data_IF_952800138077
#
_entry.id   IF_952800138077
#
_cell.length_a   1.000
_cell.length_b   1.000
_cell.length_c   1.000
_cell.angle_alpha   90.00
_cell.angle_beta   90.00
_cell.angle_gamma   90.00
#
_symmetry.space_group_name_H-M   'P 1'
#
loop_
_entity.id
_entity.type
_entity.pdbx_description
1 polymer ?
#
# COMPACT_ATOMS: atom_id res chain seq x y z
N UNK A 1 65.95 47.46 5.95
CA UNK A 1 65.27 47.55 5.22
C UNK A 1 64.57 45.81 5.22
N UNK A 2 63.43 45.48 5.63
CA UNK A 2 63.07 44.08 5.96
C UNK A 2 61.56 43.90 5.34
N UNK A 3 61.38 43.13 4.64
CA UNK A 3 59.73 42.77 3.89
C UNK A 3 59.35 41.38 4.53
N UNK A 4 58.18 41.94 4.98
CA UNK A 4 57.28 40.89 5.78
C UNK A 4 56.27 40.15 4.92
N UNK A 5 56.31 39.24 4.41
CA UNK A 5 55.34 38.34 3.38
C UNK A 5 54.34 38.34 4.59
N UNK A 6 52.98 38.38 4.23
CA UNK A 6 51.58 38.04 5.19
C UNK A 6 50.86 36.73 3.80
N UNK A 7 51.95 35.85 3.95
CA UNK A 7 50.62 34.65 3.88
C UNK A 7 49.02 34.75 4.24
N UNK A 8 48.06 34.77 3.24
CA UNK A 8 47.20 34.59 3.23
C UNK A 8 46.38 33.36 3.36
N UNK A 9 45.87 32.71 4.54
CA UNK A 9 45.76 31.53 4.25
C UNK A 9 44.24 31.24 3.79
N UNK A 10 43.71 31.13 2.14
CA UNK A 10 42.44 30.97 2.16
C UNK A 10 41.68 29.43 2.66
N UNK A 11 41.27 29.31 4.05
CA UNK A 11 40.70 28.45 4.58
C UNK A 11 39.61 28.38 3.51
N UNK A 12 39.41 27.12 2.83
CA UNK A 12 37.78 27.15 2.19
C UNK A 12 37.28 26.34 3.34
N UNK A 13 36.04 26.51 3.14
CA UNK A 13 35.19 25.71 4.59
C UNK A 13 34.43 25.45 3.14
N UNK A 14 34.53 23.77 3.13
CA UNK A 14 33.87 23.16 2.30
C UNK A 14 32.47 22.91 3.22
N UNK A 15 31.61 23.53 3.07
CA UNK A 15 30.11 23.13 3.69
C UNK A 15 29.76 21.30 2.79
N UNK A 16 30.06 20.47 3.80
CA UNK A 16 29.46 19.38 3.24
C UNK A 16 27.80 19.14 3.90
N UNK A 17 27.23 19.60 2.69
CA UNK A 17 25.90 19.24 2.64
C UNK A 17 25.62 18.05 2.60
N UNK A 18 24.96 17.20 3.82
CA UNK A 18 24.71 16.39 4.28
C UNK A 18 22.69 16.38 3.17
N UNK A 19 22.85 16.47 1.94
CA UNK A 19 21.36 15.64 1.79
C UNK A 19 20.50 15.01 2.23
N UNK A 20 20.10 14.84 2.23
CA UNK A 20 18.55 14.22 2.85
C UNK A 20 18.43 12.99 1.32
N UNK A 21 19.84 12.32 1.03
CA UNK A 21 19.74 11.55 -0.42
C UNK A 21 18.14 10.59 -0.45
N UNK A 22 17.51 10.11 0.83
CA UNK A 22 16.64 9.00 0.92
C UNK A 22 15.24 9.81 0.18
N UNK A 23 14.62 10.64 0.38
CA UNK A 23 13.31 11.43 0.18
C UNK A 23 13.26 12.26 -1.52
N UNK A 24 14.74 12.30 -1.96
CA UNK A 24 14.53 12.73 -3.42
C UNK A 24 14.36 11.91 -4.51
N UNK A 25 14.86 10.73 -4.66
CA UNK A 25 14.92 9.53 -5.33
C UNK A 25 13.27 9.03 -5.42
N UNK A 26 13.01 8.85 -3.95
CA UNK A 26 11.05 8.58 -4.64
C UNK A 26 10.33 9.39 -4.88
N UNK A 27 10.62 10.76 -4.78
CA UNK A 27 9.67 11.73 -5.37
C UNK A 27 9.83 12.01 -6.69
N UNK A 28 11.27 11.32 -7.56
CA UNK A 28 11.15 11.73 -8.97
C UNK A 28 11.26 10.14 -9.71
N UNK A 29 11.13 9.19 -8.99
CA UNK A 29 11.20 7.61 -9.77
C UNK A 29 10.38 7.81 -11.03
N UNK A 30 10.69 7.28 -12.09
CA UNK A 30 10.20 7.05 -13.35
C UNK A 30 8.35 5.82 -13.50
N UNK A 31 7.51 6.26 -13.64
CA UNK A 31 6.59 5.50 -13.73
C UNK A 31 5.80 5.42 -15.08
N UNK A 32 6.10 4.19 -15.75
CA UNK A 32 5.49 3.44 -16.87
C UNK A 32 4.30 2.89 -16.65
N UNK A 33 2.88 3.65 -16.32
CA UNK A 33 1.88 3.28 -16.22
C UNK A 33 1.31 2.87 -17.61
N UNK A 34 0.57 1.22 -17.38
CA UNK A 34 0.48 0.51 -18.04
C UNK A 34 -1.12 0.07 -17.66
N UNK A 35 -2.09 0.39 -18.65
CA UNK A 35 -3.47 -0.30 -18.43
C UNK A 35 -3.82 -1.42 -18.15
N UNK A 36 -4.21 -2.31 -17.38
CA UNK A 36 -4.64 -3.49 -16.95
C UNK A 36 -5.99 -3.81 -16.96
N UNK A 37 -7.35 -2.93 -16.65
CA UNK A 37 -8.52 -3.01 -16.41
C UNK A 37 -9.43 -1.25 -17.13
N UNK A 38 -10.54 -0.87 -17.24
CA UNK A 38 -10.96 0.38 -17.69
C UNK A 38 -11.05 0.97 -16.21
N UNK A 39 -10.50 1.88 -16.35
CA UNK A 39 -10.28 2.91 -15.17
C UNK A 39 -9.18 2.50 -14.13
N UNK A 40 -8.24 1.13 -14.77
CA UNK A 40 -7.10 1.15 -13.35
C UNK A 40 -5.64 0.74 -14.31
N UNK A 41 -4.87 1.49 -14.25
CA UNK A 41 -3.59 1.68 -14.56
C UNK A 41 -2.51 0.84 -13.09
N UNK A 42 -1.68 0.33 -13.81
CA UNK A 42 -0.49 -0.51 -12.92
C UNK A 42 0.95 0.26 -13.11
N UNK A 43 2.09 0.47 -12.30
CA UNK A 43 2.82 1.06 -12.82
C UNK A 43 4.06 0.00 -12.20
N UNK A 44 4.90 -0.82 -12.31
CA UNK A 44 6.35 -1.17 -12.15
C UNK A 44 7.45 0.04 -11.49
N UNK A 45 8.21 -0.37 -10.22
CA UNK A 45 9.41 1.01 -10.63
C UNK A 45 10.71 0.23 -10.00
N UNK A 46 11.46 0.67 -9.45
CA UNK A 46 12.55 0.09 -9.29
C UNK A 46 13.69 2.08 -8.69
N UNK A 47 13.92 1.95 -8.05
CA UNK A 47 15.51 2.89 -7.17
C UNK A 47 16.49 2.09 -7.07
N UNK A 48 17.50 2.37 -7.08
CA UNK A 48 18.85 2.30 -7.14
C UNK A 48 19.53 2.71 -5.37
N UNK A 49 19.29 4.06 -5.71
CA UNK A 49 19.64 5.15 -4.52
C UNK A 49 18.31 5.18 -3.41
N UNK A 50 18.28 5.76 -2.10
CA UNK A 50 19.74 5.19 -0.95
C UNK A 50 19.97 3.78 -1.66
N UNK A 51 19.56 3.07 -1.48
CA UNK A 51 19.24 1.43 -1.74
C UNK A 51 18.31 1.42 -2.89
N UNK A 52 19.06 -0.29 -2.76
CA UNK A 52 17.84 -1.51 -4.29
C UNK A 52 16.80 -0.78 -4.02
N UNK A 53 15.44 -0.82 -4.32
CA UNK A 53 14.25 -0.67 -3.90
C UNK A 53 13.07 -0.90 -5.14
N UNK A 54 12.06 -1.84 -5.24
CA UNK A 54 11.30 -2.08 -5.45
C UNK A 54 10.21 -2.08 -5.17
N UNK A 55 8.77 -1.66 -6.58
CA UNK A 55 7.83 -1.63 -5.69
C UNK A 55 7.12 -2.05 -6.96
N UNK A 56 5.71 -1.62 -6.69
CA UNK A 56 4.21 -1.98 -7.51
C UNK A 56 3.21 -0.77 -7.35
N UNK A 57 2.85 0.43 -8.37
CA UNK A 57 1.98 1.35 -8.07
C UNK A 57 0.50 0.73 -8.77
N UNK A 58 -0.72 0.84 -8.36
CA UNK A 58 -1.92 0.99 -9.08
C UNK A 58 -2.76 2.14 -8.42
N UNK A 59 -2.94 2.53 -10.28
CA UNK A 59 -3.95 3.73 -10.12
C UNK A 59 -5.58 3.39 -10.10
N UNK A 60 -6.32 3.85 -9.55
CA UNK A 60 -7.48 3.15 -10.20
C UNK A 60 -8.87 4.60 -9.80
N UNK A 61 -9.50 4.22 -11.11
CA UNK A 61 -10.23 5.83 -11.50
C UNK A 61 -11.56 5.29 -10.24
N UNK A 62 -11.76 5.82 -9.36
CA UNK A 62 -12.99 5.77 -8.57
C UNK A 62 -14.26 6.32 -9.25
N UNK A 63 -14.26 6.54 -10.40
CA UNK A 63 -15.59 7.40 -11.67
C UNK A 63 -15.53 6.28 -12.32
N UNK A 64 -14.89 5.64 -13.08
CA UNK A 64 -14.46 4.45 -14.03
C UNK A 64 -16.00 3.32 -13.81
N UNK A 65 -16.58 2.82 -15.27
CA UNK A 65 -17.70 2.63 -15.07
C UNK A 65 -16.83 0.66 -14.65
N UNK A 66 -17.77 -0.13 -13.86
CA UNK A 66 -17.54 -1.22 -13.59
C UNK A 66 -16.46 -1.11 -12.13
N UNK A 67 -15.99 -0.45 -11.86
CA UNK A 67 -14.58 -0.25 -10.52
C UNK A 67 -16.23 -0.23 -9.53
N UNK A 68 -15.44 -1.44 -8.29
CA UNK A 68 -16.41 -2.08 -7.35
C UNK A 68 -15.38 -2.42 -6.27
N UNK A 69 -15.32 -2.56 -5.28
CA UNK A 69 -14.46 -3.20 -4.13
C UNK A 69 -15.42 -4.27 -3.24
N UNK A 70 -14.20 -5.24 -2.63
CA UNK A 70 -14.57 -6.17 -1.60
C UNK A 70 -13.43 -5.80 -0.49
N UNK A 71 -13.81 -5.80 0.94
CA UNK A 71 -13.01 -6.28 1.84
C UNK A 71 -13.27 -7.95 2.34
N UNK A 72 -12.47 -8.30 2.81
CA UNK A 72 -12.77 -9.75 3.61
C UNK A 72 -14.20 -9.65 3.79
N UNK A 73 -14.88 -10.72 4.22
CA UNK A 73 -15.75 -10.72 4.80
C UNK A 73 -16.04 -11.76 5.50
N UNK A 74 -16.76 -11.62 6.69
CA UNK A 74 -16.31 -12.55 7.79
C UNK A 74 -16.91 -14.14 7.48
N UNK A 75 -16.18 -15.10 8.13
CA UNK A 75 -16.10 -16.09 7.85
C UNK A 75 -17.16 -17.45 8.09
N UNK A 76 -18.41 -16.16 8.81
CA UNK A 76 -19.56 -16.75 9.05
C UNK A 76 -19.75 -16.90 11.11
N UNK A 77 -20.41 -18.25 10.74
CA UNK A 77 -20.38 -18.83 12.36
C UNK A 77 -18.91 -19.85 13.23
N UNK A 78 -17.46 -19.58 12.50
CA UNK A 78 -16.68 -20.08 12.40
C UNK A 78 -15.94 -19.00 14.01
N UNK A 79 -14.54 -20.01 14.54
CA UNK A 79 -13.98 -19.06 15.30
C UNK A 79 -13.48 -17.87 14.25
N UNK A 80 -13.44 -16.70 15.21
CA UNK A 80 -12.56 -15.61 14.40
C UNK A 80 -13.62 -14.42 13.72
N UNK A 81 -13.41 -14.11 13.06
CA UNK A 81 -13.31 -12.80 12.44
C UNK A 81 -13.52 -13.19 10.77
N UNK A 82 -12.10 -13.74 10.47
CA UNK A 82 -12.09 -14.14 9.30
C UNK A 82 -11.51 -15.49 9.15
N UNK A 83 -10.73 -15.81 7.59
CA UNK A 83 -9.95 -16.87 7.88
C UNK A 83 -9.05 -16.89 7.39
N UNK A 84 -7.55 -17.25 7.57
CA UNK A 84 -6.62 -17.28 6.96
C UNK A 84 -6.22 -17.18 5.20
N UNK A 85 -6.16 -16.50 4.64
CA UNK A 85 -6.20 -16.89 3.18
C UNK A 85 -5.18 -16.04 2.43
N UNK A 86 -4.29 -16.51 1.40
CA UNK A 86 -3.18 -15.74 0.84
C UNK A 86 -4.42 -14.71 -0.66
N UNK A 87 -3.53 -13.72 -0.64
CA UNK A 87 -3.45 -12.32 -1.14
C UNK A 87 -4.41 -13.16 -2.79
N UNK A 88 -3.48 -13.84 -3.29
CA UNK A 88 -3.94 -14.57 -4.73
C UNK A 88 -4.98 -15.73 -4.80
N UNK A 89 -5.09 -16.40 -3.44
CA UNK A 89 -6.71 -17.33 -3.05
C UNK A 89 -7.79 -16.02 -3.30
N UNK A 90 -7.61 -15.13 -2.45
CA UNK A 90 -8.76 -14.32 -1.88
C UNK A 90 -9.26 -13.89 -3.45
N UNK A 91 -8.19 -13.16 -4.45
CA UNK A 91 -8.94 -12.84 -5.83
C UNK A 91 -9.09 -13.90 -5.97
N UNK A 92 -8.85 -15.16 -6.31
CA UNK A 92 -9.59 -16.30 -7.22
C UNK A 92 -10.68 -16.45 -6.92
N UNK A 93 -11.22 -16.77 -5.11
CA UNK A 93 -12.48 -17.15 -4.90
C UNK A 93 -13.27 -15.98 -5.15
N UNK A 94 -12.57 -14.82 -5.29
CA UNK A 94 -14.00 -13.37 -5.43
C UNK A 94 -14.09 -12.91 -6.73
N UNK A 95 -13.47 -14.20 -7.37
CA UNK A 95 -13.46 -13.13 -9.34
C UNK A 95 -13.05 -11.64 -9.49
N UNK A 96 -11.97 -11.76 -8.49
CA UNK A 96 -11.57 -10.04 -8.86
C UNK A 96 -10.31 -9.47 -9.88
N UNK A 97 -10.34 -8.65 -9.92
CA UNK A 97 -9.43 -7.87 -11.26
C UNK A 97 -8.05 -7.77 -10.16
N UNK A 98 -8.37 -6.87 -9.18
CA UNK A 98 -6.37 -7.44 -8.76
C UNK A 98 -7.27 -7.18 -7.08
N UNK A 99 -6.05 -7.22 -6.05
CA UNK A 99 -5.93 -7.21 -4.65
C UNK A 99 -4.90 -6.84 -3.95
N UNK A 100 -5.46 -6.47 -2.95
CA UNK A 100 -3.95 -6.73 -1.81
C UNK A 100 -3.96 -7.11 -0.37
N UNK A 101 -3.33 -6.83 0.38
CA UNK A 101 -3.38 -7.72 1.57
C UNK A 101 -4.28 -5.97 2.65
N UNK A 102 -4.57 -5.99 3.44
CA UNK A 102 -5.02 -5.03 3.95
C UNK A 102 -4.73 -4.59 5.48
N UNK A 103 -5.81 -4.96 6.39
CA UNK A 103 -5.67 -4.36 7.23
C UNK A 103 -4.71 -5.78 8.54
N UNK A 104 -4.12 -5.35 9.72
CA UNK A 104 -3.67 -6.07 10.42
C UNK A 104 -4.30 -7.13 11.31
N UNK A 105 -3.53 -8.41 11.54
CA UNK A 105 -4.41 -9.51 12.20
C UNK A 105 -3.05 -9.71 13.31
N UNK A 106 -3.94 -11.27 14.16
CA UNK A 106 -3.30 -11.55 15.26
C UNK A 106 -2.33 -12.17 14.58
N UNK A 107 -2.65 -13.39 14.79
CA UNK A 107 -1.96 -14.64 14.52
C UNK A 107 -1.40 -14.91 13.07
N UNK A 108 0.07 -15.09 12.40
CA UNK A 108 0.43 -15.60 11.01
C UNK A 108 0.61 -17.37 11.48
N UNK A 109 -0.59 -17.58 10.41
CA UNK A 109 -0.75 -18.86 10.63
C UNK A 109 0.18 -19.33 9.29
N UNK A 110 0.24 -20.56 8.66
CA UNK A 110 1.23 -21.70 7.83
C UNK A 110 0.22 -22.38 6.77
N UNK A 111 -1.24 -21.94 7.35
CA UNK A 111 -2.10 -22.91 6.37
C UNK A 111 -3.36 -22.24 6.16
N UNK A 112 -4.26 -22.30 4.97
CA UNK A 112 -5.43 -21.58 5.34
C UNK A 112 -6.50 -22.24 5.67
N UNK A 113 -7.46 -21.10 5.86
CA UNK A 113 -8.76 -21.25 7.04
C UNK A 113 -8.46 -21.56 8.35
N UNK A 114 -7.56 -21.16 8.65
CA UNK A 114 -7.69 -20.87 10.55
C UNK A 114 -7.82 -19.22 10.41
N UNK A 115 -8.62 -20.14 11.75
CA UNK A 115 -9.38 -18.33 12.54
C UNK A 115 -8.25 -17.15 12.52
N UNK A 116 -8.87 -16.21 12.04
CA UNK A 116 -8.10 -14.84 12.10
C UNK A 116 -9.33 -13.88 12.78
N UNK A 117 -8.61 -12.95 13.74
CA UNK A 117 -8.97 -11.81 14.46
C UNK A 117 -8.36 -10.80 13.72
N UNK A 118 -9.23 -9.58 13.29
CA UNK A 118 -8.42 -8.07 12.57
C UNK A 118 -8.44 -7.06 13.10
N UNK A 119 -7.34 -6.56 13.43
CA UNK A 119 -7.32 -4.85 13.94
C UNK A 119 -7.86 -3.56 13.31
N UNK A 120 -8.40 -3.20 13.90
CA UNK A 120 -9.29 -2.19 13.61
C UNK A 120 -10.31 -2.90 12.41
N UNK A 121 -11.10 -1.59 12.20
CA UNK A 121 -12.39 -1.86 10.90
C UNK A 121 -11.89 -2.64 10.49
N UNK A 122 -13.01 -3.56 10.13
CA UNK A 122 -13.35 -4.27 9.16
C UNK A 122 -15.05 -3.93 8.21
N UNK A 123 -15.08 -3.75 7.18
CA UNK A 123 -16.52 -3.68 6.87
C UNK A 123 -16.22 -4.29 5.78
N UNK A 124 -17.19 -5.04 4.67
CA UNK A 124 -17.91 -5.85 4.40
C UNK A 124 -18.78 -5.97 3.47
N UNK A 125 -18.93 -4.98 2.28
CA UNK A 125 -20.16 -4.96 1.42
C UNK A 125 -21.52 -4.26 2.99
N UNK A 126 -21.11 -3.54 3.17
CA UNK A 126 -21.59 -3.12 4.20
C UNK A 126 -22.26 -3.75 5.34
N UNK A 127 -21.62 -4.90 5.51
CA UNK A 127 -21.51 -6.05 7.23
C UNK A 127 -20.59 -5.10 7.67
N UNK A 128 -20.49 -4.99 9.04
CA UNK A 128 -19.23 -4.92 10.18
C UNK A 128 -18.81 -6.11 10.35
N UNK A 129 -17.69 -6.78 10.36
CA UNK A 129 -16.52 -7.83 10.40
C UNK A 129 -15.83 -7.56 11.09
N UNK A 130 -15.19 -6.83 11.78
CA UNK A 130 -14.28 -6.31 13.60
C UNK A 130 -14.80 -4.89 13.42
N UNK A 131 -14.53 -4.41 14.81
CA UNK A 131 -15.31 -3.46 14.98
C UNK A 131 -13.78 -2.06 14.92
N UNK A 132 -14.85 -0.89 14.94
CA UNK A 132 -13.86 0.16 15.06
C UNK A 132 -12.98 0.61 16.00
N UNK A 133 -12.10 0.95 16.17
CA UNK A 133 -11.00 1.40 17.32
C UNK A 133 -9.92 2.18 17.42
N UNK A 134 -8.82 2.41 17.60
CA UNK A 134 -8.19 3.53 18.32
C UNK A 134 -7.38 3.83 16.45
N UNK A 135 -7.13 2.61 15.59
CA UNK A 135 -6.47 2.51 14.14
C UNK A 135 -7.10 3.41 13.40
N UNK A 136 -6.54 3.71 12.77
CA UNK A 136 -7.11 4.79 11.13
C UNK A 136 -7.85 3.48 10.33
N UNK A 137 -8.43 4.02 9.25
CA UNK A 137 -8.80 3.04 8.48
C UNK A 137 -9.32 3.62 6.51
N UNK A 138 -9.37 2.96 5.88
CA UNK A 138 -9.90 3.49 4.37
C UNK A 138 -10.99 2.86 4.08
N UNK A 139 -11.90 4.01 4.34
CA UNK A 139 -13.56 4.02 3.82
C UNK A 139 -13.72 4.23 2.58
N UNK A 140 -14.46 3.05 1.78
CA UNK A 140 -15.55 3.45 0.46
C UNK A 140 -17.09 2.93 0.94
N UNK A 141 -17.60 4.16 0.22
CA UNK A 141 -19.03 3.92 0.48
C UNK A 141 -19.31 3.00 -1.15
N UNK A 142 -20.43 2.63 -1.32
CA UNK A 142 -20.87 2.63 -2.87
C UNK A 142 -21.18 2.89 -3.42
N UNK A 143 -21.02 4.78 -3.60
CA UNK A 143 -20.66 5.03 -4.74
C UNK A 143 -19.16 5.73 -5.30
N UNK A 144 -18.28 4.73 -4.63
CA UNK A 144 -17.03 4.42 -4.71
C UNK A 144 -16.32 5.98 -4.51
N UNK A 145 -17.15 6.73 -3.38
CA UNK A 145 -16.32 7.97 -2.09
C UNK A 145 -15.34 6.97 -1.74
N UNK A 146 -13.95 7.54 -1.73
CA UNK A 146 -12.79 7.05 -0.77
C UNK A 146 -12.33 8.53 0.28
N UNK A 147 -12.38 7.53 1.33
CA UNK A 147 -11.41 8.58 2.26
C UNK A 147 -11.06 7.72 3.53
N UNK A 148 -9.84 8.32 4.43
CA UNK A 148 -9.31 7.80 5.14
C UNK A 148 -9.98 8.63 6.39
N UNK A 149 -10.23 7.82 7.70
CA UNK A 149 -10.59 8.27 9.16
C UNK A 149 -9.28 8.17 10.33
N UNK A 150 -8.25 8.88 10.57
CA UNK A 150 -7.83 8.62 11.45
C UNK A 150 -7.99 7.52 12.92
N UNK A 151 -9.15 8.33 13.47
CA UNK A 151 -9.81 7.84 14.44
C UNK A 151 -11.14 7.54 14.39
N UNK A 152 -11.81 5.87 14.42
CA UNK A 152 -13.39 5.79 14.27
C UNK A 152 -13.65 5.21 16.00
N UNK A 153 -14.56 6.26 16.35
CA UNK A 153 -15.24 5.38 17.47
C UNK A 153 -16.49 4.81 17.26
N UNK A 154 -17.11 4.98 16.49
CA UNK A 154 -18.49 4.30 14.95
C UNK A 154 -18.36 4.42 13.74
N UNK A 155 -18.90 3.45 12.92
CA UNK A 155 -18.67 3.66 11.72
C UNK A 155 -19.94 4.69 10.97
N UNK A 156 -19.44 5.43 9.89
CA UNK A 156 -20.39 6.14 9.69
C UNK A 156 -21.61 5.36 8.71
N UNK A 157 -22.64 5.70 8.89
CA UNK A 157 -23.71 5.52 7.86
C UNK A 157 -23.47 5.25 6.09
N UNK A 158 -23.82 4.22 5.72
CA UNK A 158 -23.22 4.33 3.90
C UNK A 158 -21.68 3.70 3.90
N UNK A 159 -20.91 3.06 4.77
CA UNK A 159 -19.74 2.72 4.28
C UNK A 159 -20.20 1.34 3.81
N UNK A 160 -19.65 1.04 2.65
CA UNK A 160 -19.77 -0.30 1.83
C UNK A 160 -18.30 -1.48 2.25
N UNK A 161 -17.51 -0.65 2.07
CA UNK A 161 -16.37 -1.19 2.47
C UNK A 161 -15.40 -0.18 3.55
N UNK A 162 -14.56 -1.24 4.16
CA UNK A 162 -13.67 -0.68 5.04
C UNK A 162 -12.49 -1.55 5.32
N UNK A 163 -11.13 -0.96 5.46
CA UNK A 163 -9.39 -1.41 6.19
C UNK A 163 -9.26 -0.83 6.89
N UNK A 164 -8.95 -1.59 8.10
CA UNK A 164 -8.36 -0.87 9.22
C UNK A 164 -6.78 -0.45 8.81
N UNK A 165 -5.35 0.17 8.92
CA UNK A 165 -4.74 0.20 8.97
C UNK A 165 -3.45 0.93 10.07
N UNK A 166 -2.33 0.84 10.20
CA UNK A 166 -1.29 1.07 11.34
C UNK A 166 -1.42 2.72 11.25
N UNK A 167 -1.16 3.60 10.23
CA UNK A 167 -0.98 5.25 10.87
C UNK A 167 -1.46 5.35 9.05
N UNK A 168 -2.26 6.59 9.88
CA UNK A 168 -1.66 8.09 8.42
C UNK A 168 -1.06 8.65 8.63
N UNK A 169 -0.22 8.21 7.12
CA UNK A 169 1.19 8.95 6.89
C UNK A 169 1.28 10.07 5.90
N UNK A 170 0.04 10.44 5.01
CA UNK A 170 0.03 11.30 4.49
C UNK A 170 -1.38 12.19 4.91
N UNK A 171 -1.45 13.61 5.13
CA UNK A 171 -3.00 13.87 5.44
C UNK A 171 -2.80 15.36 4.33
N UNK A 172 -3.51 16.20 3.49
CA UNK A 172 -3.20 17.26 3.41
C UNK A 172 -2.30 17.53 2.58
N UNK A 173 -1.56 16.38 1.83
CA UNK A 173 -0.49 16.53 0.92
C UNK A 173 0.89 17.38 1.62
N UNK A 174 0.42 16.32 3.43
CA UNK A 174 1.96 16.62 3.99
C UNK A 174 2.07 15.51 4.99
N UNK A 175 3.72 14.93 4.66
CA UNK A 175 3.39 13.89 5.32
C UNK A 175 3.31 14.38 6.78
N UNK A 176 3.13 13.18 7.80
CA UNK A 176 2.23 13.24 9.12
C UNK A 176 3.40 13.13 10.03
N UNK A 177 4.45 12.46 9.97
CA UNK A 177 5.59 11.90 10.75
C UNK A 177 5.36 10.36 11.39
N UNK A 178 3.72 10.07 11.50
CA UNK A 178 3.82 8.95 11.94
C UNK A 178 4.26 7.94 10.91
N UNK A 179 3.88 6.48 12.14
CA UNK A 179 4.05 5.10 11.36
C UNK A 179 5.83 5.01 11.71
N UNK A 180 5.91 3.53 11.29
CA UNK A 180 7.29 2.94 11.74
C UNK A 180 8.56 3.62 10.66
N UNK A 181 9.68 3.84 11.17
CA UNK A 181 11.20 4.39 10.69
C UNK A 181 11.43 3.03 10.47
N UNK A 182 11.68 1.74 10.46
CA UNK A 182 11.99 0.61 10.43
C UNK A 182 11.78 0.48 8.51
N UNK A 183 13.25 0.18 8.06
CA UNK A 183 13.21 -0.41 6.73
C UNK A 183 11.84 -2.07 6.76
N UNK A 184 11.27 -1.76 5.99
CA UNK A 184 9.98 -3.02 6.03
C UNK A 184 9.50 -2.73 4.19
N UNK A 185 8.83 -4.12 3.67
CA UNK A 185 7.79 -4.50 2.80
C UNK A 185 6.93 -3.82 3.49
N UNK A 186 6.16 -2.53 3.00
CA UNK A 186 4.74 -2.08 2.55
C UNK A 186 3.41 -2.18 1.61
N UNK A 187 2.93 -2.37 2.31
CA UNK A 187 1.37 -2.05 1.47
C UNK A 187 0.36 -0.77 1.69
N UNK A 188 0.00 0.13 0.93
CA UNK A 188 -0.68 1.44 1.30
C UNK A 188 -1.69 1.77 0.25
N UNK A 189 -2.76 2.52 1.05
CA UNK A 189 -3.41 2.72 0.11
C UNK A 189 -3.42 4.88 0.36
N UNK A 190 -3.20 5.33 -0.40
CA UNK A 190 -3.71 7.14 -0.97
C UNK A 190 -4.85 7.11 -1.77
N UNK A 191 -5.31 8.60 -1.53
CA UNK A 191 -6.26 9.38 -2.09
C UNK A 191 -5.75 10.58 -2.67
N UNK A 192 -6.40 10.85 -4.07
CA UNK A 192 -6.00 12.21 -4.81
C UNK A 192 -6.68 13.29 -4.09
N UNK A 193 -6.58 14.23 -3.73
CA UNK A 193 -7.24 15.93 -3.31
C UNK A 193 -8.49 15.99 -3.76
N UNK A 194 -9.03 15.44 -4.91
CA UNK A 194 -10.38 15.39 -5.66
C UNK A 194 -11.26 14.31 -5.32
N UNK A 195 -10.42 13.13 -4.74
CA UNK A 195 -11.39 11.77 -4.44
C UNK A 195 -11.45 11.08 -5.87
N UNK A 196 -10.31 11.26 -6.64
CA UNK A 196 -10.98 10.71 -8.21
C UNK A 196 -10.08 9.59 -8.04
N UNK A 197 -9.17 9.67 -7.81
CA UNK A 197 -7.89 8.70 -7.44
C UNK A 197 -7.81 7.87 -6.21
N UNK A 198 -7.78 6.22 -6.57
CA UNK A 198 -7.44 5.17 -5.21
C UNK A 198 -5.72 5.25 -5.81
N UNK A 199 -5.21 5.15 -4.80
CA UNK A 199 -3.67 3.88 -5.48
C UNK A 199 -3.39 3.46 -4.34
N UNK A 200 -2.99 1.95 -4.83
CA UNK A 200 -2.39 1.05 -3.96
C UNK A 200 -0.95 0.86 -4.41
N UNK A 201 -0.36 0.56 -3.10
CA UNK A 201 1.76 0.71 -3.44
C UNK A 201 1.81 -0.16 -2.61
N UNK A 202 2.61 -1.31 -3.10
CA UNK A 202 3.39 -2.14 -2.23
C UNK A 202 4.66 -2.14 -2.53
N UNK A 203 5.43 -2.05 -1.49
CA UNK A 203 7.18 -2.24 -1.85
C UNK A 203 7.77 -3.18 -1.11
N UNK A 204 8.60 -3.62 -2.04
CA UNK A 204 8.86 -6.05 -1.54
C UNK A 204 10.19 -4.75 -0.44
N UNK A 205 10.65 -5.43 0.31
CA UNK A 205 11.78 -5.49 1.25
C UNK A 205 12.10 -6.75 1.97
N UNK A 206 13.47 -6.36 2.69
CA UNK A 206 14.16 -7.72 3.27
C UNK A 206 14.91 -8.99 2.81
N UNK A 207 14.72 -8.21 1.41
CA UNK A 207 15.35 -9.06 0.16
C UNK A 207 16.87 -8.65 -0.16
N UNK A 208 18.05 -8.95 0.31
CA UNK A 208 19.25 -8.38 0.48
C UNK A 208 19.39 -8.84 -1.74
N UNK A 209 20.27 -7.42 -2.26
CA UNK A 209 20.98 -6.77 -3.30
C UNK A 209 19.40 -7.20 -4.13
N UNK A 210 18.26 -6.87 -3.70
CA UNK A 210 17.26 -6.74 -4.77
C UNK A 210 15.64 -5.60 -3.93
N UNK A 211 15.61 -5.88 -2.98
CA UNK A 211 14.71 -4.34 -2.54
C UNK A 211 14.82 -4.45 -0.50
N UNK A 212 15.65 -3.14 -0.34
CA UNK A 212 15.34 -3.32 1.09
C UNK A 212 13.88 -2.74 2.13
N UNK A 213 13.02 -2.23 1.41
CA UNK A 213 11.93 -1.92 1.92
C UNK A 213 12.28 -0.33 2.37
N UNK A 214 10.82 0.10 2.71
CA UNK A 214 10.83 1.82 3.20
C UNK A 214 10.66 1.61 4.08
N UNK A 215 10.67 3.00 5.15
CA UNK A 215 10.46 3.89 6.03
C UNK A 215 9.06 4.57 5.83
N UNK A 216 7.53 4.45 6.82
CA UNK A 216 6.32 5.41 6.21
C UNK A 216 6.95 6.61 5.97
N UNK A 217 7.73 7.30 6.05
CA UNK A 217 8.08 8.90 5.72
C UNK A 217 8.49 9.02 4.25
N UNK A 218 9.53 7.61 3.76
CA UNK A 218 9.63 7.51 2.39
C UNK A 218 8.71 7.26 1.62
N UNK A 219 7.60 6.29 2.17
CA UNK A 219 6.19 5.74 1.65
C UNK A 219 5.30 6.49 0.87
N UNK A 220 5.34 8.39 2.36
CA UNK A 220 4.44 9.47 2.54
C UNK A 220 5.06 10.11 0.97
N UNK A 221 6.39 10.52 0.72
CA UNK A 221 7.15 11.29 -0.15
C UNK A 221 6.82 10.79 -1.65
N UNK A 222 6.41 9.27 -1.69
CA UNK A 222 5.85 8.23 -2.88
C UNK A 222 4.69 8.68 -3.27
N UNK A 223 3.75 9.08 -2.15
CA UNK A 223 2.59 9.09 -2.15
C UNK A 223 2.00 10.12 -2.96
N UNK A 224 2.94 11.34 -2.27
CA UNK A 224 3.21 12.87 -2.90
C UNK A 224 3.71 12.86 -4.24
N UNK A 225 4.38 11.91 -4.95
CA UNK A 225 4.64 11.88 -6.27
C UNK A 225 3.85 11.21 -7.42
N UNK A 226 2.97 10.24 -6.80
CA UNK A 226 1.66 9.57 -7.57
C UNK A 226 0.36 10.48 -7.30
N UNK A 227 0.55 11.93 -6.56
CA UNK A 227 -0.34 12.72 -6.62
C UNK A 227 -1.12 12.38 -5.74
N UNK A 228 -1.21 11.58 -4.31
CA UNK A 228 -2.30 11.25 -3.71
C UNK A 228 -1.99 12.74 -2.20
N UNK A 229 -3.33 12.81 -1.65
CA UNK A 229 -2.99 14.00 -0.87
C UNK A 229 -3.36 13.31 0.49
N UNK A 230 -3.71 12.09 1.00
CA UNK A 230 -4.62 11.41 1.77
C UNK A 230 -3.45 10.37 1.88
N UNK A 231 -2.81 9.42 2.74
CA UNK A 231 -2.37 7.83 2.93
C UNK A 231 -2.36 7.33 4.09
N UNK A 232 -2.75 5.95 4.23
CA UNK A 232 -2.88 5.07 5.13
C UNK A 232 -1.77 3.64 5.34
N UNK A 233 -1.20 3.94 5.66
CA UNK A 233 0.13 2.71 6.07
C UNK A 233 -1.02 1.18 6.24
N UNK A 234 -0.77 -0.13 5.33
CA UNK A 234 -2.10 -1.01 5.72
C UNK A 234 -0.80 -1.96 6.25
N UNK A 235 -1.05 -3.32 6.68
CA UNK A 235 -0.57 -4.28 7.08
C UNK A 235 0.81 -4.32 6.38
N UNK A 236 1.40 -4.96 6.50
CA UNK A 236 3.11 -4.95 5.44
C UNK A 236 3.87 -6.13 6.29
N UNK A 237 5.19 -5.98 6.01
CA UNK A 237 6.15 -7.26 5.80
C UNK A 237 6.06 -8.45 5.24
N UNK A 238 5.66 -9.69 5.66
CA UNK A 238 5.74 -11.04 5.04
C UNK A 238 4.10 -11.05 3.97
N UNK A 239 3.17 -10.29 4.80
CA UNK A 239 2.63 -10.41 3.74
C UNK A 239 1.90 -9.40 2.87
N UNK A 240 3.03 -8.22 2.41
CA UNK A 240 2.83 -6.85 1.34
C UNK A 240 2.87 -8.09 -0.02
N UNK A 241 1.53 -8.12 -0.10
CA UNK A 241 1.22 -8.70 -1.44
C UNK A 241 0.24 -7.85 -2.48
N UNK A 242 0.53 -7.81 -3.81
CA UNK A 242 -0.62 -7.06 -4.91
C UNK A 242 -0.66 -8.40 -5.94
N UNK A 243 -1.94 -8.52 -6.09
CA UNK A 243 -1.94 -9.51 -6.94
C UNK A 243 -3.19 -9.04 -8.38
N UNK A 244 -2.99 -9.72 -9.49
CA UNK A 244 -3.73 -8.91 -10.69
C UNK A 244 -4.02 -10.32 -11.21
N UNK A 245 -5.51 -10.43 -12.01
CA UNK A 245 -5.87 -11.39 -12.89
C UNK A 245 -5.19 -10.87 -13.83
N UNK A 246 -4.87 -12.41 -14.77
CA UNK A 246 -3.81 -12.69 -16.17
C UNK A 246 -5.97 -12.54 -16.63
N UNK A 247 -5.22 -12.69 -18.10
CA UNK A 247 -6.00 -12.92 -19.22
C UNK A 247 -6.96 -13.99 -19.34
N UNK A 248 -6.52 -15.04 -18.66
CA UNK A 248 -6.82 -16.42 -18.47
C UNK A 248 -7.97 -16.10 -16.55
N UNK A 249 -7.87 -15.11 -16.38
CA UNK A 249 -8.61 -14.90 -14.75
C UNK A 249 -7.51 -15.30 -13.49
N UNK A 250 -6.62 -15.94 -14.11
CA UNK A 250 -5.54 -16.74 -12.84
C UNK A 250 -4.88 -15.46 -12.08
N UNK A 251 -4.70 -16.09 -10.78
CA UNK A 251 -3.84 -14.70 -10.17
C UNK A 251 -2.69 -14.15 -10.64
N UNK A 252 -2.33 -13.49 -10.57
CA UNK A 252 -1.00 -13.43 -11.00
C UNK A 252 -0.42 -11.89 -10.10
N UNK A 253 0.93 -12.74 -9.22
CA UNK A 253 1.13 -11.59 -7.95
C UNK A 253 2.35 -10.62 -8.85
N UNK A 254 2.19 -9.28 -8.62
CA UNK A 254 3.28 -8.48 -9.47
C UNK A 254 4.14 -7.64 -8.74
N UNK A 255 4.17 -8.27 -7.44
CA UNK A 255 5.33 -7.72 -6.77
C UNK A 255 5.96 -8.80 -6.03
N UNK A 256 7.08 -8.88 -5.18
CA UNK A 256 7.93 -9.80 -4.71
C UNK A 256 8.01 -10.49 -3.52
N UNK A 257 6.63 -10.85 -2.52
CA UNK A 257 6.29 -11.65 -1.17
C UNK A 257 7.49 -12.27 -0.68
N UNK A 258 8.04 -11.83 1.00
CA UNK A 258 9.06 -12.51 1.64
C UNK A 258 8.41 -13.02 2.38
N UNK A 259 7.14 -14.13 2.82
CA UNK A 259 7.01 -14.33 4.42
C UNK A 259 8.11 -15.52 4.47
N UNK A 260 8.36 -15.59 5.90
CA UNK A 260 9.37 -16.67 6.64
C UNK A 260 10.87 -16.30 5.84
N UNK A 261 10.98 -14.95 5.29
CA UNK A 261 12.45 -14.69 4.58
C UNK A 261 12.47 -15.29 2.89
N UNK A 262 11.52 -16.44 2.39
CA UNK A 262 11.89 -16.79 1.30
C UNK A 262 11.31 -15.91 0.48
N UNK A 263 11.60 -15.30 -0.71
CA UNK A 263 11.43 -14.61 -1.94
C UNK A 263 10.43 -14.74 -2.44
N UNK A 264 9.34 -14.56 -3.52
CA UNK A 264 7.89 -15.26 -3.94
C UNK A 264 7.17 -15.89 -3.00
N UNK A 265 6.66 -16.01 -1.89
CA UNK A 265 6.25 -16.44 -0.88
C UNK A 265 5.35 -16.21 -0.28
N UNK A 266 3.73 -16.04 -0.58
CA UNK A 266 2.76 -15.23 0.04
C UNK A 266 2.45 -15.58 1.68
N UNK A 267 2.35 -14.90 2.82
CA UNK A 267 1.66 -15.48 3.75
C UNK A 267 0.19 -15.02 3.71
N UNK A 268 -0.10 -16.35 4.43
CA UNK A 268 -1.72 -16.16 4.98
C UNK A 268 -2.21 -15.01 5.42
N UNK A 269 -3.03 -13.94 5.05
CA UNK A 269 -3.83 -13.21 5.86
C UNK A 269 -5.01 -13.06 6.46
N UNK A 270 -5.22 -12.01 7.37
CA UNK A 270 -6.82 -12.19 7.55
C UNK A 270 -7.32 -11.34 7.06
N UNK A 271 -6.70 -10.22 6.46
CA UNK A 271 -7.95 -9.11 5.87
C UNK A 271 -7.05 -8.97 4.65
N UNK A 272 -7.89 -8.61 3.21
CA UNK A 272 -7.48 -8.39 1.68
C UNK A 272 -8.47 -7.17 1.66
N UNK A 273 -8.03 -6.53 0.03
CA UNK A 273 -8.99 -5.80 -0.23
C UNK A 273 -9.51 -5.84 -1.96
N UNK A 274 -9.71 -6.32 -2.23
CA UNK A 274 -10.15 -6.63 -3.52
C UNK A 274 -10.58 -5.61 -4.49
N UNK A 275 -10.47 -5.89 -5.83
CA UNK A 275 -11.00 -4.28 -6.89
C UNK A 275 -11.92 -5.49 -7.81
N UNK A 276 -12.60 -5.01 -8.20
CA UNK A 276 -13.70 -5.32 -9.66
C UNK A 276 -13.75 -3.71 -10.71
N UNK A 277 -13.18 -4.66 -12.41
CA UNK A 277 -13.21 -3.76 -12.96
C UNK A 277 -14.03 -4.84 -14.41
N UNK A 278 -13.84 -3.87 -15.26
CA UNK A 278 -14.21 -4.24 -16.35
C UNK A 278 -12.67 -4.81 -17.43
N UNK A 279 -13.14 -5.73 -18.14
CA UNK A 279 -11.58 -5.77 -18.87
C UNK A 279 -11.36 -4.90 -20.11
N UNK A 280 -9.88 -4.71 -20.44
CA UNK A 280 -9.95 -3.68 -21.33
C UNK A 280 -10.47 -3.91 -22.83
N UNK A 281 -11.04 -3.29 -23.87
CA UNK A 281 -11.68 -3.31 -24.84
C UNK A 281 -10.28 -3.91 -25.47
N UNK A 282 -11.08 -5.31 -26.39
CA UNK A 282 -10.18 -6.04 -27.36
C UNK A 282 -9.59 -4.56 -28.19
N UNK A 283 -8.49 -4.93 -28.48
CA UNK A 283 -7.55 -4.43 -29.13
C UNK A 283 -7.91 -4.45 -30.90
N UNK A 284 -8.38 -2.95 -31.61
CA UNK A 284 -8.93 -3.24 -33.02
C UNK A 284 -8.64 -4.17 -33.90
#
# INVERSE_FOLDING_TARGET
VGWAWLSLSLVLVLSSGWGRAGAQDLASVPLGWQPYFVGVDVAEWQASEPRRLHGVVMRIDMKAEGVSFLATPANGDKPGETDAQRTSAFLAEHGLQAAINAAPFDVVHEQAGMPQDVHGLLVSEGRKVSRAGQMPALLIDRGNRVWIEEKLETVAAGVWNAVGGFAVILRDGRATGGGDQKLHPRTAAGVSKDGRWLFWVVVDGRQFGYSGGVTTAELATFFLHVGASEAINLDGGGTATMVVAGSDGAPRIVNRPVHGGIPGRERFSGCHLGLRAKPLPAAP
#
